data_IF_624136923878
#
_entry.id   IF_624136923878
#
_cell.length_a   1.000
_cell.length_b   1.000
_cell.length_c   1.000
_cell.angle_alpha   90.00
_cell.angle_beta   90.00
_cell.angle_gamma   90.00
#
_symmetry.space_group_name_H-M   'P 1'
#
loop_
_entity.id
_entity.type
_entity.pdbx_description
1 polymer ?
#
# COMPACT_ATOMS: atom_id res chain seq x y z
N UNK A 1 16.52 6.24 -13.03
CA UNK A 1 15.98 7.53 -12.54
C UNK A 1 16.40 7.40 -11.19
N UNK A 2 17.20 8.53 -10.38
CA UNK A 2 17.21 8.46 -9.44
C UNK A 2 16.85 9.86 -8.50
N UNK A 3 15.88 9.13 -7.32
CA UNK A 3 15.46 9.81 -6.27
C UNK A 3 16.12 10.60 -5.20
N UNK A 4 16.06 11.70 -4.56
CA UNK A 4 16.50 12.35 -3.91
C UNK A 4 16.39 12.03 -2.65
N UNK A 5 17.38 12.20 -1.64
CA UNK A 5 16.60 11.72 0.42
C UNK A 5 15.39 12.21 0.41
N UNK A 6 15.13 13.49 0.15
CA UNK A 6 14.00 14.20 0.24
C UNK A 6 12.68 13.80 -0.47
N UNK A 7 12.78 12.52 -1.82
CA UNK A 7 11.76 12.90 -2.34
C UNK A 7 11.48 11.05 -1.90
N UNK A 8 12.35 10.47 -1.23
CA UNK A 8 12.63 9.00 -0.55
C UNK A 8 11.62 9.20 0.83
N UNK A 9 11.80 9.99 1.43
CA UNK A 9 11.21 10.49 2.91
C UNK A 9 9.97 10.91 2.41
N UNK A 10 8.93 11.69 1.70
CA UNK A 10 7.74 11.69 1.01
C UNK A 10 7.44 10.99 0.96
N UNK A 11 8.18 9.55 -0.09
CA UNK A 11 7.54 8.37 -0.60
C UNK A 11 7.35 7.77 0.85
N UNK A 12 8.25 7.53 1.55
CA UNK A 12 8.02 6.97 3.15
C UNK A 12 6.99 7.26 4.15
N UNK A 13 6.31 8.80 3.92
CA UNK A 13 5.16 9.28 4.82
C UNK A 13 3.96 9.10 3.44
N UNK A 14 3.90 9.04 2.51
CA UNK A 14 2.68 8.18 1.65
C UNK A 14 2.51 7.12 2.57
N UNK A 15 3.68 6.39 2.53
CA UNK A 15 3.61 4.34 2.90
C UNK A 15 3.54 4.56 4.57
N UNK A 16 3.12 5.30 4.93
CA UNK A 16 3.19 5.69 6.94
C UNK A 16 4.81 4.84 7.44
N UNK A 17 5.29 5.03 6.50
CA UNK A 17 6.47 4.32 7.34
C UNK A 17 7.53 5.75 8.08
N UNK A 18 8.10 5.29 9.06
CA UNK A 18 9.27 6.66 10.03
C UNK A 18 10.30 5.98 9.70
N UNK A 19 11.30 6.49 9.33
CA UNK A 19 12.81 6.41 8.73
C UNK A 19 13.26 7.26 9.08
N UNK A 20 14.47 6.74 9.85
CA UNK A 20 15.59 7.47 9.79
C UNK A 20 16.73 7.55 9.39
N UNK A 21 17.65 8.94 9.29
CA UNK A 21 18.29 9.38 8.16
C UNK A 21 19.18 8.06 7.90
N UNK A 22 19.45 7.28 8.79
CA UNK A 22 20.63 5.97 8.00
C UNK A 22 20.12 5.01 7.61
N UNK A 23 18.52 4.96 7.57
CA UNK A 23 17.78 4.11 7.20
C UNK A 23 17.42 4.66 5.49
N UNK A 24 17.23 5.66 5.02
CA UNK A 24 17.12 6.59 4.12
C UNK A 24 18.28 6.77 3.13
N UNK A 25 19.06 6.82 3.77
CA UNK A 25 20.86 6.39 3.17
C UNK A 25 20.68 5.31 2.57
N UNK A 26 20.69 3.78 3.23
CA UNK A 26 20.26 2.81 3.06
C UNK A 26 19.65 2.39 1.58
N UNK A 27 18.21 2.93 2.13
CA UNK A 27 17.51 2.77 1.07
C UNK A 27 17.23 3.44 -0.62
N UNK A 28 18.38 4.75 -0.44
CA UNK A 28 18.86 4.95 -1.54
C UNK A 28 19.25 4.59 -2.47
N UNK A 29 20.66 3.65 -2.39
CA UNK A 29 21.26 2.46 -3.04
C UNK A 29 20.32 1.74 -3.73
N UNK A 30 19.84 0.68 -2.64
CA UNK A 30 18.81 -0.03 -3.00
C UNK A 30 17.37 -0.32 -3.96
N UNK A 31 16.60 1.13 -3.85
CA UNK A 31 15.77 1.71 -4.66
C UNK A 31 16.03 2.37 -6.21
N UNK A 32 17.60 2.89 -6.40
CA UNK A 32 18.44 3.09 -7.39
C UNK A 32 18.61 1.83 -8.43
N UNK A 33 18.86 0.63 -7.46
CA UNK A 33 19.27 -0.73 -8.26
C UNK A 33 17.25 -1.76 -8.22
N UNK A 34 16.78 -1.53 -7.69
CA UNK A 34 15.10 -1.75 -8.17
C UNK A 34 14.78 -1.30 -8.98
N UNK A 35 14.82 0.45 -9.16
CA UNK A 35 14.54 1.06 -10.51
C UNK A 35 15.19 1.50 -11.52
N UNK A 36 16.23 0.62 -11.83
CA UNK A 36 17.32 0.01 -12.92
C UNK A 36 16.83 -1.15 -13.36
N UNK A 37 16.54 -2.14 -12.83
CA UNK A 37 15.87 -3.44 -13.35
C UNK A 37 13.98 -3.11 -13.53
N UNK A 38 13.13 -2.09 -12.86
CA UNK A 38 12.14 -1.89 -13.77
C UNK A 38 12.62 -1.12 -14.83
N UNK A 39 13.43 -0.08 -15.56
CA UNK A 39 13.73 0.51 -16.66
C UNK A 39 13.83 -0.57 -17.75
N UNK A 40 14.13 -2.21 -17.54
CA UNK A 40 14.48 -2.85 -18.13
C UNK A 40 13.20 -3.12 -18.76
N UNK A 41 12.09 -3.37 -18.12
CA UNK A 41 10.50 -3.76 -18.55
C UNK A 41 10.43 -2.80 -19.59
N UNK A 42 10.65 -1.17 -19.81
CA UNK A 42 10.29 -0.61 -20.99
C UNK A 42 10.82 -0.70 -22.22
N UNK A 43 12.33 -1.80 -22.15
CA UNK A 43 12.08 -2.35 -23.46
C UNK A 43 11.12 -3.08 -24.28
N UNK A 44 10.46 -3.70 -23.74
CA UNK A 44 9.11 -4.33 -24.40
C UNK A 44 7.86 -3.36 -25.09
N UNK A 45 7.71 -3.99 -26.32
CA UNK A 45 6.97 -3.45 -27.04
C UNK A 45 5.24 -3.46 -26.58
N UNK A 46 4.63 -2.50 -25.89
CA UNK A 46 3.43 -2.08 -25.24
C UNK A 46 2.18 -0.96 -25.83
N UNK A 47 3.02 -1.25 -27.14
CA UNK A 47 2.04 0.08 -27.90
C UNK A 47 0.78 -0.64 -28.61
N UNK A 48 -0.44 -0.38 -28.04
CA UNK A 48 -1.86 -1.23 -28.89
C UNK A 48 -2.27 -1.62 -27.56
N UNK A 49 -1.25 -2.25 -26.97
CA UNK A 49 -2.14 -3.28 -26.14
C UNK A 49 -2.70 -2.67 -24.80
N UNK A 50 -3.86 -3.06 -23.89
CA UNK A 50 -4.58 -2.52 -23.02
C UNK A 50 -3.87 -3.50 -21.73
N UNK A 51 -4.08 -2.55 -20.92
CA UNK A 51 -3.45 -3.53 -19.21
C UNK A 51 -4.18 -4.21 -18.96
N UNK A 52 -4.01 -5.55 -18.17
CA UNK A 52 -4.43 -6.19 -17.62
C UNK A 52 -4.54 -5.92 -16.49
N UNK A 53 -6.06 -5.96 -16.01
CA UNK A 53 -6.36 -5.74 -14.60
C UNK A 53 -6.64 -6.91 -13.77
N UNK A 54 -6.76 -8.15 -14.29
CA UNK A 54 -7.07 -9.31 -13.77
C UNK A 54 -7.07 -10.57 -14.68
N UNK A 55 -6.73 -11.26 -14.68
CA UNK A 55 -5.74 -12.70 -15.51
C UNK A 55 -7.60 -13.74 -15.99
N UNK A 56 -8.40 -13.18 -14.90
CA UNK A 56 -9.31 -13.83 -15.36
C UNK A 56 -10.62 -12.91 -15.69
N UNK A 57 -11.18 -12.96 -17.00
CA UNK A 57 -12.36 -11.70 -17.14
C UNK A 57 -13.85 -11.93 -16.75
N UNK A 58 -13.39 -12.25 -15.38
CA UNK A 58 -15.08 -12.41 -14.65
C UNK A 58 -15.66 -10.89 -14.77
N UNK A 59 -17.03 -10.65 -14.92
CA UNK A 59 -18.01 -9.38 -14.49
C UNK A 59 -17.67 -9.08 -13.09
N UNK A 60 -18.51 -8.20 -12.81
CA UNK A 60 -18.69 -7.68 -11.59
C UNK A 60 -19.83 -8.67 -10.64
N UNK A 61 -19.19 -9.44 -9.87
CA UNK A 61 -20.07 -10.20 -9.05
C UNK A 61 -21.20 -9.19 -8.36
N UNK A 62 -22.35 -9.51 -8.33
CA UNK A 62 -23.36 -9.11 -7.30
C UNK A 62 -23.46 -9.46 -6.15
N UNK A 63 -23.66 -9.03 -5.14
CA UNK A 63 -24.24 -9.25 -3.79
C UNK A 63 -25.62 -9.67 -3.74
N UNK A 64 -26.05 -10.30 -3.21
CA UNK A 64 -27.51 -9.86 -3.09
C UNK A 64 -27.79 -8.67 -1.50
N UNK A 65 -29.28 -7.82 -1.51
CA UNK A 65 -29.51 -7.02 -0.47
C UNK A 65 -30.01 -7.69 0.29
N UNK A 66 -28.96 -8.52 0.95
CA UNK A 66 -29.40 -9.64 2.43
C UNK A 66 -29.00 -9.01 3.70
N UNK A 67 -29.10 -8.57 4.71
CA UNK A 67 -28.56 -8.40 5.88
C UNK A 67 -27.77 -9.65 6.34
N UNK A 68 -26.67 -9.72 6.74
CA UNK A 68 -25.60 -10.96 7.28
C UNK A 68 -25.60 -10.23 8.76
N UNK A 69 -25.41 -11.39 9.52
CA UNK A 69 -25.00 -11.20 10.91
C UNK A 69 -23.55 -11.18 11.21
N UNK A 70 -23.16 -10.01 11.43
CA UNK A 70 -21.73 -9.36 11.94
C UNK A 70 -21.39 -10.54 13.00
N UNK A 71 -21.63 -11.02 13.92
CA UNK A 71 -21.36 -11.60 14.75
C UNK A 71 -20.92 -10.81 16.20
N UNK A 72 -20.28 -11.69 17.22
CA UNK A 72 -20.06 -11.29 18.50
C UNK A 72 -18.37 -10.79 18.74
N UNK A 73 -18.18 -9.96 19.75
CA UNK A 73 -16.87 -9.37 19.89
C UNK A 73 -15.62 -9.06 18.60
N UNK A 74 -16.34 -8.46 17.72
CA UNK A 74 -15.51 -7.30 16.98
C UNK A 74 -14.33 -6.96 17.06
N UNK A 75 -13.95 -6.64 18.26
CA UNK A 75 -12.84 -5.34 18.54
C UNK A 75 -11.88 -6.94 19.34
N UNK A 76 -12.07 -7.64 19.57
CA UNK A 76 -11.42 -9.13 19.75
C UNK A 76 -9.60 -8.66 19.38
N UNK A 77 -9.55 -8.68 18.39
CA UNK A 77 -8.41 -8.93 17.42
C UNK A 77 -7.75 -7.42 17.68
N UNK A 78 -8.32 -6.17 18.28
CA UNK A 78 -7.55 -4.79 18.31
C UNK A 78 -6.78 -5.09 19.64
N UNK A 79 -5.59 -4.25 19.79
CA UNK A 79 -4.65 -4.34 20.73
C UNK A 79 -4.69 -3.67 21.38
N UNK A 80 -6.17 -2.48 21.44
CA UNK A 80 -6.35 -2.06 22.31
C UNK A 80 -7.75 -2.08 22.44
N UNK A 81 -8.61 -2.01 23.34
CA UNK A 81 -10.15 -2.10 23.01
C UNK A 81 -11.36 -1.53 24.38
N UNK A 82 -12.12 -1.17 23.89
CA UNK A 82 -12.75 -0.66 25.34
C UNK A 82 -14.53 -0.69 24.67
N UNK A 83 -15.36 -1.14 25.77
CA UNK A 83 -17.08 -0.81 25.58
C UNK A 83 -17.13 -1.79 23.68
N UNK A 84 -16.52 -2.57 23.65
CA UNK A 84 -16.71 -3.20 21.85
C UNK A 84 -15.96 -2.18 20.90
N UNK A 85 -14.99 -1.07 21.31
CA UNK A 85 -14.33 0.12 20.27
C UNK A 85 -12.97 -0.06 20.44
N UNK A 86 -12.75 0.07 19.22
CA UNK A 86 -10.98 0.13 18.89
C UNK A 86 -10.55 1.22 19.29
N UNK A 87 -9.26 1.20 20.50
CA UNK A 87 -8.71 2.44 21.21
C UNK A 87 -7.79 3.07 20.21
N UNK A 88 -7.71 4.11 19.88
CA UNK A 88 -6.47 4.88 19.22
C UNK A 88 -6.57 5.86 19.80
N UNK A 89 -5.59 7.05 19.58
CA UNK A 89 -4.91 8.09 19.95
C UNK A 89 -6.25 9.21 18.93
N UNK A 90 -6.17 10.28 19.75
CA UNK A 90 -7.42 11.17 19.03
C UNK A 90 -6.59 12.07 17.79
N UNK A 91 -7.10 11.88 16.68
CA UNK A 91 -6.48 12.74 15.84
C UNK A 91 -6.21 14.29 16.54
N UNK A 92 -5.32 15.21 16.22
CA UNK A 92 -5.12 16.38 16.69
C UNK A 92 -4.39 16.85 15.06
N UNK A 93 -5.03 18.44 15.09
CA UNK A 93 -4.06 19.01 14.20
C UNK A 93 -3.26 20.32 14.47
#
# INVERSE_FOLDING_TARGET
>A
MKLSTAQLRQLAALARLELDDGQLRALEGDFARMMAMAEQIQQAPTAGLDGLSHVHGHGLALRADEPADAGANLAAGAVAHRDGMVVVPPVID
#
